data_IF_853054979846
#
_entry.id   IF_853054979846
#
_cell.length_a   1.000
_cell.length_b   1.000
_cell.length_c   1.000
_cell.angle_alpha   90.00
_cell.angle_beta   90.00
_cell.angle_gamma   90.00
#
_symmetry.space_group_name_H-M   'P 1'
#
loop_
_entity.id
_entity.type
_entity.pdbx_description
1 polymer ?
#
# COMPACT_ATOMS: atom_id res chain seq x y z
N UNK A 1 2.57 7.93 6.90
CA UNK A 1 3.06 6.82 5.63
C UNK A 1 4.16 7.38 4.91
N UNK A 2 3.98 7.93 3.83
CA UNK A 2 4.74 7.92 2.74
C UNK A 2 6.34 8.99 4.03
N UNK A 3 6.62 9.75 5.21
CA UNK A 3 7.48 9.89 5.68
C UNK A 3 8.31 8.92 6.18
N UNK A 4 7.61 7.11 5.71
CA UNK A 4 8.61 6.23 6.71
C UNK A 4 8.86 5.29 5.09
N UNK A 5 7.60 4.94 4.09
CA UNK A 5 7.98 4.92 2.95
C UNK A 5 8.64 5.14 1.65
N UNK A 6 8.39 6.15 1.80
CA UNK A 6 9.17 7.25 0.64
C UNK A 6 10.52 7.96 0.97
N UNK A 7 11.21 7.90 -0.32
CA UNK A 7 12.42 8.82 -0.39
C UNK A 7 12.58 10.34 0.16
N UNK A 8 11.29 10.55 -0.40
CA UNK A 8 10.99 11.81 -0.63
C UNK A 8 9.36 12.45 -0.17
N UNK A 9 9.29 12.48 1.29
CA UNK A 9 7.66 12.48 1.75
C UNK A 9 7.64 13.76 1.00
N UNK A 10 6.07 14.45 1.02
CA UNK A 10 5.60 15.59 1.18
C UNK A 10 6.14 16.15 2.33
N UNK A 11 5.51 17.72 2.33
CA UNK A 11 5.83 18.69 3.31
C UNK A 11 4.11 18.70 4.28
N UNK A 12 4.21 19.00 5.49
CA UNK A 12 2.94 19.18 5.76
C UNK A 12 2.40 20.52 5.50
N UNK A 13 2.72 21.28 4.85
CA UNK A 13 2.33 22.68 3.84
C UNK A 13 1.51 22.01 2.56
N UNK A 14 1.67 20.84 1.68
CA UNK A 14 1.12 19.89 0.88
C UNK A 14 -0.10 19.81 1.23
N UNK A 15 -0.14 18.76 2.28
CA UNK A 15 -1.39 18.35 2.74
C UNK A 15 -2.76 19.70 3.64
N UNK A 16 -2.18 20.68 4.09
CA UNK A 16 -3.12 21.86 4.32
C UNK A 16 -3.10 22.15 2.69
N UNK A 17 -2.66 22.67 1.68
CA UNK A 17 -2.93 22.87 0.78
C UNK A 17 -4.09 22.01 -0.09
N UNK A 18 -3.83 20.32 -0.12
CA UNK A 18 -4.68 19.87 -1.26
C UNK A 18 -6.18 19.55 0.09
N UNK A 19 -6.46 20.04 1.22
CA UNK A 19 -7.50 20.12 2.34
C UNK A 19 -8.49 21.63 2.27
N UNK A 20 -7.47 22.62 1.31
CA UNK A 20 -7.95 23.63 1.22
C UNK A 20 -8.05 24.70 2.31
N UNK A 21 -7.01 24.50 3.02
CA UNK A 21 -6.73 24.91 4.37
C UNK A 21 -7.52 24.70 5.34
N UNK A 22 -8.74 23.37 5.30
CA UNK A 22 -9.74 23.14 6.58
C UNK A 22 -8.77 22.98 7.52
N UNK A 23 -7.67 22.91 7.82
CA UNK A 23 -6.48 22.00 8.55
C UNK A 23 -5.39 23.08 8.97
N UNK A 24 -4.79 23.77 10.09
CA UNK A 24 -3.81 24.22 10.41
C UNK A 24 -2.70 22.97 10.55
N UNK A 25 -1.47 23.68 10.02
CA UNK A 25 -0.07 22.83 10.18
C UNK A 25 0.10 22.64 11.94
N UNK A 26 -0.35 23.38 12.24
CA UNK A 26 0.07 22.56 14.32
C UNK A 26 -1.04 21.61 14.53
N UNK A 27 -2.34 21.43 13.61
CA UNK A 27 -3.53 20.14 13.95
C UNK A 27 -2.95 19.28 13.21
N UNK A 28 -2.10 19.28 11.94
CA UNK A 28 -1.57 17.69 11.04
C UNK A 28 -0.79 17.56 11.84
N UNK A 29 0.35 18.55 12.39
CA UNK A 29 1.42 17.66 13.24
C UNK A 29 0.82 17.19 14.56
N UNK A 30 -0.06 17.90 15.42
CA UNK A 30 -0.24 17.21 16.46
C UNK A 30 -1.10 15.73 16.63
N UNK A 31 -1.90 15.70 15.56
CA UNK A 31 -2.56 14.30 14.59
C UNK A 31 -1.57 13.85 14.13
N UNK A 32 0.00 13.93 13.91
CA UNK A 32 0.61 13.23 13.54
C UNK A 32 0.82 12.41 15.13
N UNK A 33 1.39 13.27 16.02
CA UNK A 33 2.04 12.63 17.08
C UNK A 33 1.58 12.10 18.06
N UNK A 34 -0.14 11.99 17.92
CA UNK A 34 -1.13 11.28 18.58
C UNK A 34 -1.08 9.97 17.97
N UNK A 35 -1.03 9.95 16.52
CA UNK A 35 -1.12 8.56 16.04
C UNK A 35 0.57 7.94 16.29
N UNK A 36 1.54 8.48 16.42
CA UNK A 36 2.61 8.14 16.42
C UNK A 36 2.98 7.58 18.01
N UNK A 37 2.13 7.91 19.24
CA UNK A 37 1.95 7.60 20.55
C UNK A 37 1.08 5.94 20.38
N UNK A 38 0.10 6.30 19.47
CA UNK A 38 -1.11 5.22 19.44
C UNK A 38 -0.73 4.10 19.29
N UNK A 39 0.39 4.23 18.12
CA UNK A 39 1.04 3.16 17.33
C UNK A 39 2.31 2.17 17.94
N UNK A 40 2.96 3.51 19.16
CA UNK A 40 3.67 3.31 19.97
C UNK A 40 5.16 3.04 19.15
N UNK A 41 5.08 4.11 18.36
CA UNK A 41 5.97 4.03 17.40
C UNK A 41 6.35 2.46 16.56
N UNK A 42 5.47 1.34 16.31
CA UNK A 42 5.62 0.64 15.80
C UNK A 42 4.90 0.98 14.31
N UNK A 43 5.79 1.17 13.13
CA UNK A 43 5.51 1.29 12.00
C UNK A 43 5.65 0.16 11.29
N UNK A 44 6.42 -0.47 11.51
CA UNK A 44 7.58 -1.62 10.23
C UNK A 44 6.79 -2.81 9.77
N UNK A 45 5.50 -2.90 10.15
CA UNK A 45 4.55 -4.00 9.85
C UNK A 45 4.71 -4.84 8.29
N UNK A 46 4.70 -5.45 7.97
CA UNK A 46 4.78 -5.73 6.63
C UNK A 46 3.29 -5.10 6.17
N UNK A 47 3.21 -4.77 4.50
CA UNK A 47 2.02 -4.70 4.01
C UNK A 47 1.88 -5.24 2.97
N UNK A 48 0.64 -5.18 2.37
CA UNK A 48 0.26 -6.15 1.04
C UNK A 48 1.10 -5.77 0.01
N UNK A 49 1.60 -4.72 -0.03
CA UNK A 49 2.98 -4.24 -1.12
C UNK A 49 4.26 -4.61 -0.88
N UNK A 50 4.44 -5.20 0.33
CA UNK A 50 5.96 -5.65 0.93
C UNK A 50 5.66 -7.38 0.09
N UNK A 51 5.12 -8.07 0.48
CA UNK A 51 4.31 -9.40 0.12
C UNK A 51 4.58 -9.33 -1.25
N UNK A 52 3.40 -8.50 -2.43
CA UNK A 52 3.44 -8.44 -3.76
C UNK A 52 4.89 -8.78 -4.42
N UNK A 53 5.27 -7.67 -3.95
CA UNK A 53 7.06 -7.60 -4.50
C UNK A 53 7.54 -8.72 -4.76
N UNK A 54 7.55 -9.42 -3.61
CA UNK A 54 7.65 -11.03 -3.09
C UNK A 54 7.43 -11.98 -4.24
N UNK A 55 6.14 -12.22 -4.43
CA UNK A 55 5.15 -12.82 -5.00
C UNK A 55 5.15 -12.50 -6.55
N UNK A 56 5.00 -11.49 -7.13
CA UNK A 56 5.68 -11.45 -8.19
C UNK A 56 6.63 -11.82 -9.19
N UNK A 57 7.93 -11.71 -8.30
CA UNK A 57 9.04 -12.08 -8.57
C UNK A 57 8.70 -13.65 -8.78
N UNK A 58 8.62 -14.62 -7.46
CA UNK A 58 8.14 -16.06 -7.52
C UNK A 58 7.28 -16.19 -8.65
N UNK A 59 6.28 -15.60 -9.05
CA UNK A 59 5.25 -15.96 -10.30
C UNK A 59 5.75 -15.68 -11.49
N UNK A 60 6.88 -15.39 -11.86
CA UNK A 60 7.47 -14.96 -13.16
C UNK A 60 8.98 -16.24 -13.31
N UNK A 61 9.24 -17.01 -12.60
CA UNK A 61 10.10 -18.14 -12.86
C UNK A 61 9.09 -18.89 -13.57
N UNK A 62 7.64 -19.07 -13.23
CA UNK A 62 7.30 -20.04 -13.78
C UNK A 62 6.98 -19.69 -15.26
N UNK A 63 7.17 -18.45 -15.92
CA UNK A 63 6.52 -17.82 -17.20
C UNK A 63 7.17 -16.78 -17.45
N UNK A 64 7.51 -16.25 -18.96
CA UNK A 64 7.88 -14.85 -19.51
C UNK A 64 6.91 -13.96 -19.92
N UNK A 65 6.02 -13.78 -18.75
CA UNK A 65 5.30 -12.88 -18.57
C UNK A 65 5.89 -11.25 -18.22
N UNK A 66 6.09 -10.15 -19.16
CA UNK A 66 6.50 -9.02 -18.69
C UNK A 66 6.74 -8.84 -17.25
N UNK A 67 7.43 -8.56 -16.84
CA UNK A 67 7.02 -7.63 -15.25
C UNK A 67 6.13 -6.65 -15.09
N UNK A 68 6.17 -5.57 -16.10
CA UNK A 68 5.62 -4.47 -16.26
C UNK A 68 3.54 -4.46 -16.20
N UNK A 69 3.70 -5.90 -16.99
CA UNK A 69 2.02 -6.53 -16.70
C UNK A 69 1.61 -6.98 -15.17
N UNK A 70 2.25 -7.60 -14.74
CA UNK A 70 1.37 -8.33 -13.38
C UNK A 70 1.85 -7.49 -12.57
N UNK A 71 3.28 -7.25 -12.19
CA UNK A 71 3.26 -6.25 -10.49
C UNK A 71 2.03 -4.87 -10.28
N UNK A 72 1.96 -4.18 -11.49
CA UNK A 72 1.70 -3.10 -11.59
C UNK A 72 -0.04 -3.74 -11.41
N UNK A 73 -1.12 -5.02 -12.05
CA UNK A 73 -2.03 -5.10 -12.12
C UNK A 73 -2.47 -5.76 -10.81
N UNK A 74 -0.97 -6.63 -9.78
CA UNK A 74 -1.44 -7.18 -8.82
C UNK A 74 -1.88 -5.86 -7.55
N UNK A 75 -0.76 -4.96 -7.80
CA UNK A 75 -1.04 -3.22 -6.77
C UNK A 75 -2.30 -2.86 -7.00
N UNK A 76 -3.07 -2.49 -8.00
CA UNK A 76 -3.94 -2.26 -8.58
C UNK A 76 -5.22 -3.19 -8.02
N UNK A 77 -5.34 -4.16 -8.10
CA UNK A 77 -6.10 -5.52 -7.66
C UNK A 77 -6.38 -5.07 -5.79
N UNK A 78 -4.43 -5.05 -5.51
CA UNK A 78 -4.69 -5.00 -4.11
C UNK A 78 -5.27 -4.04 -3.52
N UNK A 79 -4.76 -2.51 -3.85
CA UNK A 79 -5.61 -1.44 -3.50
C UNK A 79 -7.09 -1.38 -3.63
N UNK A 80 -8.05 -2.08 -4.45
CA UNK A 80 -9.41 -2.40 -4.65
C UNK A 80 -9.77 -2.84 -3.11
N UNK A 81 -8.88 -3.84 -2.77
CA UNK A 81 -9.58 -4.33 -1.29
C UNK A 81 -9.06 -3.11 -0.12
N UNK A 82 -8.50 -2.58 -0.45
CA UNK A 82 -8.28 -1.40 0.91
C UNK A 82 -9.76 -0.36 0.99
N UNK A 83 -9.76 -0.12 0.14
CA UNK A 83 -11.52 0.43 -0.34
C UNK A 83 -12.43 -0.32 0.32
N UNK A 84 -13.11 -1.59 0.14
CA UNK A 84 -13.56 -2.34 0.79
C UNK A 84 -13.10 -3.28 2.29
N UNK A 85 -14.19 -2.55 3.13
CA UNK A 85 -14.28 -2.78 4.85
C UNK A 85 -13.41 -4.24 5.06
N UNK A 86 -15.01 -4.77 4.35
CA UNK A 86 -15.12 -6.34 4.35
C UNK A 86 -13.53 -6.99 4.22
N UNK A 87 -12.68 -6.27 3.64
CA UNK A 87 -11.37 -7.42 3.07
C UNK A 87 -10.25 -6.78 4.70
N UNK A 88 -10.40 -5.83 5.84
CA UNK A 88 -9.78 -5.85 6.85
C UNK A 88 -9.09 -7.15 7.61
N UNK A 89 -10.48 -7.80 7.37
CA UNK A 89 -10.29 -9.15 8.31
C UNK A 89 -9.23 -10.05 7.56
N UNK A 90 -8.18 -10.07 6.09
CA UNK A 90 -7.70 -10.53 5.72
C UNK A 90 -5.86 -10.35 5.70
N UNK A 91 -5.10 -11.45 6.43
CA UNK A 91 -4.12 -10.56 6.51
C UNK A 91 -3.06 -10.38 5.11
N UNK A 92 -1.87 -9.06 5.43
CA UNK A 92 -1.69 -8.79 3.85
C UNK A 92 -0.64 -9.82 3.21
N UNK A 93 -0.59 -10.85 3.35
CA UNK A 93 0.02 -12.05 2.40
C UNK A 93 -0.76 -12.63 2.06
N UNK A 94 -1.96 -12.81 2.76
CA UNK A 94 -3.46 -13.89 1.62
C UNK A 94 -3.61 -12.66 0.34
N UNK A 95 -4.05 -11.90 0.80
CA UNK A 95 -4.15 -10.45 0.09
C UNK A 95 -3.86 -10.53 -1.13
N UNK A 96 -2.47 -10.35 -0.59
CA UNK A 96 -1.21 -10.46 -2.05
C UNK A 96 -1.58 -11.60 -2.94
N UNK A 97 -1.36 -12.40 -1.92
CA UNK A 97 -1.26 -13.82 -2.63
C UNK A 97 -2.68 -14.05 -4.02
N UNK A 98 -3.61 -13.77 -3.26
CA UNK A 98 -4.77 -13.79 -3.89
C UNK A 98 -4.84 -12.85 -5.27
N UNK A 99 -4.45 -11.10 -4.71
CA UNK A 99 -4.16 -10.98 -6.11
C UNK A 99 -2.84 -10.94 -7.44
N UNK A 100 -2.21 -11.46 -6.69
CA UNK A 100 -1.02 -12.19 -7.72
C UNK A 100 -1.95 -13.16 -8.37
N UNK A 101 -2.36 -14.20 -8.23
CA UNK A 101 -3.47 -15.15 -8.45
C UNK A 101 -4.04 -14.46 -9.52
N UNK A 102 -5.29 -13.71 -9.19
CA UNK A 102 -6.47 -13.19 -10.16
C UNK A 102 -5.66 -12.34 -10.99
N UNK A 103 -4.06 -11.63 -10.73
CA UNK A 103 -3.67 -10.88 -12.28
C UNK A 103 -3.17 -11.84 -13.12
N UNK A 104 -2.35 -12.91 -12.66
CA UNK A 104 -1.92 -14.18 -13.50
C UNK A 104 -3.00 -14.46 -14.12
N UNK A 105 -4.45 -14.59 -13.50
CA UNK A 105 -5.47 -15.80 -14.20
C UNK A 105 -5.96 -14.94 -15.32
N UNK A 106 -6.00 -13.43 -15.07
CA UNK A 106 -6.85 -12.40 -15.96
C UNK A 106 -5.39 -12.08 -17.60
N UNK A 107 -4.61 -12.08 -17.16
CA UNK A 107 -3.21 -12.15 -18.13
C UNK A 107 -3.48 -13.40 -18.79
N UNK A 108 -3.94 -14.54 -18.35
CA UNK A 108 -3.91 -15.60 -19.14
C UNK A 108 -4.46 -16.81 -17.98
N UNK A 109 -5.65 -17.20 -18.43
CA UNK A 109 -6.81 -17.80 -17.46
C UNK A 109 -6.41 -19.68 -18.08
#
# INVERSE_FOLDING_TARGET
ASKYEEISPPNVEDFCDITENSFTKQEVVKMEANILLALQFELGRPTVHSFIRRFTRVAQEDFNVPHLQLEPLSCYLSELTILDYKTVKFVPSMLAASAVFLARFIIRP
#
